data_IF_960859948788
#
_entry.id   IF_960859948788
#
_cell.length_a   1.000
_cell.length_b   1.000
_cell.length_c   1.000
_cell.angle_alpha   90.00
_cell.angle_beta   90.00
_cell.angle_gamma   90.00
#
_symmetry.space_group_name_H-M   'P 1'
#
loop_
_entity.id
_entity.type
_entity.pdbx_description
1 polymer ?
#
# COMPACT_ATOMS: atom_id res chain seq x y z
N UNK A 1 0.70 -8.34 0.18
CA UNK A 1 -0.50 -7.39 -0.30
C UNK A 1 0.61 -6.46 -0.75
N UNK A 2 1.81 -6.06 -0.27
CA UNK A 2 2.63 -5.23 -0.95
C UNK A 2 3.05 -5.38 -2.40
N UNK A 3 3.04 -6.51 -2.50
CA UNK A 3 3.16 -6.88 -4.14
C UNK A 3 2.06 -6.68 -5.13
N UNK A 4 1.22 -7.26 -4.28
CA UNK A 4 -0.39 -6.19 -5.69
C UNK A 4 -0.57 -5.13 -5.62
N UNK A 5 0.27 -4.25 -4.47
CA UNK A 5 -0.26 -2.79 -4.81
C UNK A 5 0.88 -1.98 -5.66
N UNK A 6 1.68 -2.49 -5.46
CA UNK A 6 2.69 -2.17 -6.52
C UNK A 6 2.77 -2.36 -7.96
N UNK A 7 2.04 -4.09 -8.39
CA UNK A 7 1.97 -4.60 -9.52
C UNK A 7 0.59 -3.58 -10.01
N UNK A 8 -0.28 -3.31 -9.65
CA UNK A 8 -1.49 -3.04 -9.71
C UNK A 8 -1.09 -0.85 -10.09
N UNK A 9 -0.52 -0.40 -9.43
CA UNK A 9 0.67 0.93 -9.54
C UNK A 9 1.15 0.48 -11.07
N UNK A 10 1.99 0.24 -11.29
CA UNK A 10 3.15 -0.54 -12.04
C UNK A 10 2.08 -0.76 -13.70
N UNK A 11 1.15 -1.36 -13.56
CA UNK A 11 0.21 -1.78 -14.82
C UNK A 11 -0.87 -0.32 -14.77
N UNK A 12 -1.02 0.31 -14.15
CA UNK A 12 -1.60 1.60 -14.21
C UNK A 12 -2.92 1.51 -15.00
N UNK A 13 -3.48 0.80 -15.25
CA UNK A 13 -4.83 0.55 -16.04
C UNK A 13 -5.58 1.56 -16.75
N UNK A 14 -5.74 2.15 -15.23
CA UNK A 14 -7.30 3.48 -15.60
C UNK A 14 -6.28 5.39 -15.77
N UNK A 15 -6.94 5.75 -16.28
CA UNK A 15 -6.51 7.22 -16.61
C UNK A 15 -6.31 7.96 -15.07
N UNK A 16 -7.24 7.83 -13.97
CA UNK A 16 -7.27 8.48 -12.64
C UNK A 16 -7.16 7.35 -11.68
N UNK A 17 -6.78 7.19 -10.73
CA UNK A 17 -7.33 6.59 -9.72
C UNK A 17 -6.60 5.17 -9.51
N UNK A 18 -5.50 5.05 -10.49
CA UNK A 18 -4.93 3.84 -9.99
C UNK A 18 -3.94 4.02 -8.88
N UNK A 19 -3.51 4.79 -7.90
CA UNK A 19 -3.51 4.48 -6.49
C UNK A 19 -4.54 4.55 -5.18
N UNK A 20 -5.47 5.01 -5.51
CA UNK A 20 -6.52 4.56 -4.38
C UNK A 20 -7.11 2.76 -5.14
N UNK A 21 -7.20 2.15 -6.01
CA UNK A 21 -7.62 0.76 -6.65
C UNK A 21 -6.31 -0.25 -5.74
N UNK A 22 -4.77 0.40 -5.88
CA UNK A 22 -3.87 -0.09 -5.35
C UNK A 22 -3.81 -0.51 -4.07
N UNK A 23 -4.72 0.54 -3.29
CA UNK A 23 -4.72 0.56 -1.96
C UNK A 23 -5.82 0.19 -1.34
N UNK A 24 -6.92 -0.06 -1.88
CA UNK A 24 -8.10 -1.51 -2.22
C UNK A 24 -7.53 -2.84 -1.80
N UNK A 25 -6.84 -3.01 -3.17
CA UNK A 25 -6.22 -4.07 -3.75
C UNK A 25 -5.68 -4.70 -2.03
N UNK A 26 -4.13 -3.57 -1.68
CA UNK A 26 -3.63 -3.85 -0.29
C UNK A 26 -4.82 -4.31 0.94
N UNK A 27 -6.02 -3.32 0.81
CA UNK A 27 -6.43 -3.73 2.14
C UNK A 27 -7.81 -5.30 2.27
N UNK A 28 -8.00 -5.31 0.62
CA UNK A 28 -8.68 -6.68 0.16
C UNK A 28 -7.92 -7.72 0.49
N UNK A 29 -6.72 -7.90 0.27
CA UNK A 29 -5.91 -9.20 0.45
C UNK A 29 -5.56 -9.12 2.18
N UNK A 30 -5.36 -7.79 2.83
CA UNK A 30 -5.31 -7.73 4.31
C UNK A 30 -6.33 -8.51 5.34
N UNK A 31 -7.51 -8.25 4.60
CA UNK A 31 -9.02 -8.64 5.04
C UNK A 31 -9.43 -10.36 4.64
N UNK A 32 -8.23 -10.56 3.78
CA UNK A 32 -8.33 -11.85 3.61
C UNK A 32 -7.86 -13.24 4.26
N UNK A 33 -6.92 -12.38 4.90
CA UNK A 33 -5.83 -13.48 5.91
C UNK A 33 -6.31 -12.67 7.43
N UNK A 34 -7.22 -12.60 7.93
CA UNK A 34 -7.62 -12.06 9.25
C UNK A 34 -7.35 -10.67 9.47
N UNK A 35 -6.61 -9.53 8.75
CA UNK A 35 -6.09 -8.44 9.47
C UNK A 35 -7.22 -7.32 8.81
N UNK A 36 -7.29 -6.22 9.39
CA UNK A 36 -7.60 -4.94 9.72
C UNK A 36 -6.92 -4.47 8.54
N UNK A 37 -8.38 -3.52 7.68
CA UNK A 37 -7.63 -2.78 6.67
C UNK A 37 -6.91 -1.48 7.24
N UNK A 38 -5.87 -1.57 6.91
CA UNK A 38 -4.17 -0.30 7.46
C UNK A 38 -4.34 0.96 6.83
N UNK A 39 -4.27 0.19 5.24
CA UNK A 39 -4.10 0.90 5.00
C UNK A 39 -4.81 2.36 3.95
N UNK A 40 -4.62 3.48 4.60
CA UNK A 40 -6.28 4.92 4.20
C UNK A 40 -5.82 5.07 2.44
N UNK A 41 -7.41 4.97 2.34
CA UNK A 41 -7.73 5.16 0.76
C UNK A 41 -7.93 6.56 0.75
N UNK A 42 -8.27 7.67 1.54
CA UNK A 42 -7.98 8.68 1.58
C UNK A 42 -7.96 9.60 3.11
N UNK A 43 -7.13 10.80 3.27
CA UNK A 43 -6.23 11.36 2.62
C UNK A 43 -5.24 10.10 1.77
N UNK A 44 -4.39 10.38 1.04
CA UNK A 44 -3.23 9.63 0.97
C UNK A 44 -2.23 9.21 1.79
N UNK A 45 -1.94 8.19 1.95
CA UNK A 45 -0.93 7.94 2.96
C UNK A 45 0.41 9.21 3.08
N UNK A 46 0.06 9.74 3.89
CA UNK A 46 1.59 11.18 4.64
C UNK A 46 2.31 10.57 4.40
N UNK A 47 3.88 11.33 4.33
CA UNK A 47 5.27 11.06 4.33
C UNK A 47 5.50 10.14 3.49
N UNK A 48 7.23 10.73 3.33
CA UNK A 48 7.96 10.37 2.60
C UNK A 48 8.13 9.04 1.94
N UNK A 49 8.48 8.48 2.75
CA UNK A 49 8.51 6.45 2.99
C UNK A 49 7.62 6.17 2.05
N UNK A 50 5.92 5.94 2.19
CA UNK A 50 5.02 5.89 1.32
C UNK A 50 5.50 6.19 -0.55
N UNK A 51 5.90 7.73 -0.55
CA UNK A 51 5.94 8.23 -1.84
C UNK A 51 7.35 7.07 -2.29
N UNK A 52 8.25 7.45 -1.41
CA UNK A 52 9.69 6.22 -2.08
C UNK A 52 9.45 4.90 -2.25
N UNK A 53 8.97 4.36 -1.35
CA UNK A 53 8.24 3.07 -1.25
C UNK A 53 7.26 2.52 -2.77
N UNK A 54 6.60 3.48 -2.76
CA UNK A 54 5.44 3.59 -4.12
C UNK A 54 6.80 3.78 -5.56
N UNK A 55 7.46 4.73 -5.55
CA UNK A 55 8.63 4.80 -6.58
C UNK A 55 9.16 4.02 -6.64
N UNK A 56 9.94 2.88 -5.85
CA UNK A 56 10.75 1.41 -5.76
C UNK A 56 9.72 1.23 -6.40
N UNK A 57 8.88 0.57 -5.58
CA UNK A 57 8.28 -0.65 -6.41
C UNK A 57 7.67 -0.18 -8.24
N UNK A 58 7.55 0.79 -8.25
CA UNK A 58 7.28 1.13 -10.03
C UNK A 58 8.89 0.71 -10.52
N UNK A 59 10.02 0.36 -10.05
CA UNK A 59 11.04 0.52 -10.61
C UNK A 59 10.95 -1.47 -9.98
N UNK A 60 10.15 -2.14 -9.79
CA UNK A 60 10.56 -3.22 -9.74
C UNK A 60 10.36 -3.88 -8.22
N UNK A 61 10.74 -2.94 -7.24
CA UNK A 61 11.33 -3.51 -5.80
C UNK A 61 10.09 -3.60 -5.05
N UNK A 62 9.14 -4.02 -4.63
CA UNK A 62 7.91 -4.29 -4.02
C UNK A 62 8.12 -4.60 -2.97
N UNK A 63 9.24 -4.84 -2.24
CA UNK A 63 9.76 -5.22 -1.00
C UNK A 63 9.63 -4.28 0.41
N UNK A 64 10.02 -2.75 -0.93
CA UNK A 64 9.96 -1.48 -0.10
C UNK A 64 8.69 -1.16 0.19
N UNK A 65 7.75 -1.72 -0.12
CA UNK A 65 6.99 -1.15 0.87
C UNK A 65 6.36 -2.33 1.71
N UNK A 66 6.83 -3.17 1.67
CA UNK A 66 6.80 -3.57 2.91
C UNK A 66 6.62 -3.61 4.41
N UNK A 67 7.79 -2.46 5.07
CA UNK A 67 8.17 -1.93 6.43
C UNK A 67 7.17 -0.68 6.18
N UNK A 68 6.77 -0.08 5.02
CA UNK A 68 5.58 0.58 5.21
C UNK A 68 4.25 0.14 5.85
N UNK A 69 3.56 -0.88 5.20
CA UNK A 69 2.87 -0.94 5.37
C UNK A 69 2.95 -2.22 7.35
N UNK A 70 3.74 -2.61 7.53
CA UNK A 70 3.93 -2.66 8.70
C UNK A 70 3.61 -1.83 9.77
N UNK A 71 4.60 -0.62 9.28
CA UNK A 71 4.53 0.42 10.25
C UNK A 71 3.14 1.33 10.39
N UNK A 72 2.33 1.05 9.17
CA UNK A 72 0.78 1.28 9.35
C UNK A 72 -0.18 0.30 9.93
N UNK A 73 0.25 -0.99 9.68
CA UNK A 73 -0.72 -1.89 10.58
C UNK A 73 -0.27 -1.26 11.81
N UNK A 74 1.12 -1.30 12.17
CA UNK A 74 1.82 -1.45 13.38
C UNK A 74 0.93 0.15 14.32
N UNK A 75 0.90 0.96 13.94
CA UNK A 75 -0.10 2.11 14.35
C UNK A 75 -1.76 2.38 14.71
N UNK A 76 -2.33 0.98 13.41
CA UNK A 76 -3.69 0.74 13.69
C UNK A 76 -3.69 -0.04 14.84
N UNK A 77 -3.23 -1.19 15.45
CA UNK A 77 -3.04 -1.82 16.66
C UNK A 77 -2.96 -1.17 17.86
N UNK A 78 -1.83 0.45 17.73
CA UNK A 78 -1.47 1.23 19.08
C UNK A 78 -0.40 0.80 19.33
N UNK A 79 0.37 -0.05 18.57
CA UNK A 79 1.65 -0.58 18.80
C UNK A 79 2.64 -0.20 18.47
N UNK A 80 2.67 1.07 18.15
CA UNK A 80 4.07 1.93 17.42
C UNK A 80 4.55 3.32 18.85
#
# INVERSE_FOLDING_TARGET
>A
MSWAHNEWARIHPFANGNGRTARLWANWIAMRYGLAPFVRLRPRPAGMAYAEAAAAGMAGQSDAMVPVFRDMLVDLLGLG
#
